data_IF_335820266107
#
_entry.id   IF_335820266107
#
_cell.length_a   1.000
_cell.length_b   1.000
_cell.length_c   1.000
_cell.angle_alpha   90.00
_cell.angle_beta   90.00
_cell.angle_gamma   90.00
#
_symmetry.space_group_name_H-M   'P 1'
#
loop_
_entity.id
_entity.type
_entity.pdbx_description
1 polymer ?
#
# COMPACT_ATOMS: atom_id res chain seq x y z
N UNK A 1 23.85 1.97 -7.31
CA UNK A 1 23.09 0.81 -6.67
C UNK A 1 21.57 1.62 -6.82
N UNK A 2 20.13 0.84 -7.55
CA UNK A 2 19.25 1.59 -7.22
C UNK A 2 18.68 1.12 -5.52
N UNK A 3 18.23 2.02 -5.05
CA UNK A 3 17.28 2.56 -3.65
C UNK A 3 15.85 1.43 -3.77
N UNK A 4 16.35 0.91 -2.93
CA UNK A 4 14.67 -0.25 -2.75
C UNK A 4 14.25 0.24 -1.15
N UNK A 5 13.07 1.01 -1.33
CA UNK A 5 12.25 0.79 0.11
C UNK A 5 11.42 -0.33 0.31
N UNK A 6 11.94 -0.71 1.14
CA UNK A 6 10.87 -2.14 2.35
C UNK A 6 10.73 -1.43 3.36
N UNK A 7 9.21 -1.65 3.62
CA UNK A 7 8.41 -1.87 5.33
C UNK A 7 7.74 -3.00 5.47
N UNK A 8 7.29 -3.77 6.65
CA UNK A 8 7.17 -5.14 6.65
C UNK A 8 6.51 -4.93 8.07
N UNK A 9 5.16 -5.95 7.90
CA UNK A 9 5.00 -6.09 9.58
C UNK A 9 4.27 -7.51 9.42
N UNK A 10 4.31 -8.35 10.84
CA UNK A 10 3.44 -9.34 10.98
C UNK A 10 2.12 -8.86 11.34
N UNK A 11 0.92 -9.65 11.21
CA UNK A 11 -0.19 -9.99 10.32
C UNK A 11 -0.85 -11.19 11.39
N UNK A 12 -1.62 -10.93 11.96
CA UNK A 12 -2.13 -12.22 12.93
C UNK A 12 -3.76 -12.37 12.21
N UNK A 13 -3.40 -12.87 10.99
CA UNK A 13 -4.21 -12.98 10.07
C UNK A 13 -3.77 -14.44 8.85
N UNK A 14 -4.50 -15.13 8.74
CA UNK A 14 -4.41 -16.26 7.29
C UNK A 14 -4.10 -15.17 6.11
N UNK A 15 -3.24 -16.05 4.95
CA UNK A 15 -2.37 -15.25 4.31
C UNK A 15 -3.32 -14.93 3.17
N UNK A 16 -4.45 -15.30 3.14
CA UNK A 16 -6.03 -15.35 2.67
C UNK A 16 -6.77 -14.01 2.29
N UNK A 17 -6.84 -14.04 4.01
CA UNK A 17 -7.78 -12.49 4.55
C UNK A 17 -6.59 -11.22 4.13
N UNK A 18 -5.22 -11.18 4.25
CA UNK A 18 -4.56 -10.75 4.75
C UNK A 18 -4.04 -10.17 2.95
N UNK A 19 -4.21 -11.21 2.11
CA UNK A 19 -3.83 -10.74 0.68
C UNK A 19 -5.32 -10.09 0.14
N UNK A 20 -6.58 -10.52 0.41
CA UNK A 20 -7.61 -10.11 0.29
C UNK A 20 -7.76 -8.86 0.39
N UNK A 21 -7.76 -8.30 1.71
CA UNK A 21 -7.95 -6.87 2.04
C UNK A 21 -6.91 -5.86 1.70
N UNK A 22 -5.93 -6.13 0.68
CA UNK A 22 -5.10 -5.42 -0.48
C UNK A 22 -5.39 -5.47 -1.82
N UNK A 23 -6.52 -6.21 -2.21
CA UNK A 23 -6.98 -6.74 -3.25
C UNK A 23 -8.24 -5.83 -3.55
N UNK A 24 -9.10 -5.95 -2.54
CA UNK A 24 -10.62 -5.58 -2.54
C UNK A 24 -10.81 -3.97 -1.73
N UNK A 25 -11.05 -3.13 -2.39
CA UNK A 25 -10.99 -1.92 -1.99
C UNK A 25 -12.09 -1.40 -0.69
N UNK A 26 -13.46 -2.48 -0.71
CA UNK A 26 -14.16 -2.04 0.59
C UNK A 26 -13.43 -2.71 1.89
N UNK A 27 -12.48 -3.18 1.40
CA UNK A 27 -11.50 -3.32 2.83
C UNK A 27 -9.97 -2.47 2.68
N UNK A 28 -9.40 -2.85 1.34
CA UNK A 28 -8.36 -1.71 1.76
C UNK A 28 -8.95 -0.21 2.36
N UNK A 29 -9.79 0.38 2.07
CA UNK A 29 -10.18 1.66 1.94
C UNK A 29 -10.55 1.88 3.72
N UNK A 30 -10.44 1.08 4.18
CA UNK A 30 -10.55 0.98 6.07
C UNK A 30 -8.98 1.49 6.39
N UNK A 31 -8.34 1.31 5.75
CA UNK A 31 -6.59 2.39 5.96
C UNK A 31 -5.90 2.59 4.98
N UNK A 32 -6.35 2.64 4.27
CA UNK A 32 -5.28 3.39 2.94
C UNK A 32 -5.77 4.43 2.36
N UNK A 33 -7.35 4.26 1.53
CA UNK A 33 -7.54 5.30 0.40
C UNK A 33 -9.03 5.50 0.84
N UNK A 34 -9.58 6.46 0.14
CA UNK A 34 -11.25 6.35 0.56
C UNK A 34 -12.46 5.73 -0.62
N UNK A 35 -11.55 5.28 -1.68
CA UNK A 35 -12.30 4.55 -2.70
C UNK A 35 -11.57 3.99 -3.55
N UNK A 36 -11.30 3.13 -4.49
CA UNK A 36 -10.91 2.72 -5.86
C UNK A 36 -12.14 2.25 -6.75
N UNK A 37 -11.92 2.31 -8.25
CA UNK A 37 -12.65 2.38 -8.98
C UNK A 37 -13.17 0.62 -9.13
N UNK A 38 -12.08 -0.15 -8.70
CA UNK A 38 -12.57 -1.32 -8.77
C UNK A 38 -10.97 -2.46 -7.83
N UNK A 39 -11.39 -3.88 -8.06
CA UNK A 39 -10.51 -4.84 -7.40
C UNK A 39 -8.74 -4.54 -8.26
N UNK A 40 -7.83 -4.82 -7.66
CA UNK A 40 -6.94 -5.13 -7.84
C UNK A 40 -6.89 -6.81 -8.99
N UNK A 41 -6.91 -6.44 -10.87
CA UNK A 41 -6.54 -7.53 -11.22
C UNK A 41 -5.72 -7.13 -12.46
N UNK A 42 -4.99 -8.43 -12.85
CA UNK A 42 -3.27 -8.80 -13.33
C UNK A 42 -4.02 -7.90 -14.38
N UNK A 43 -3.24 -6.70 -14.98
CA UNK A 43 -3.52 -6.16 -16.68
C UNK A 43 -4.41 -5.43 -16.58
N UNK A 44 -4.96 -4.82 -15.39
CA UNK A 44 -6.25 -3.95 -15.52
C UNK A 44 -5.57 -2.60 -15.29
N UNK A 45 -5.96 -0.79 -15.09
CA UNK A 45 -5.78 -0.52 -14.25
C UNK A 45 -6.71 0.45 -13.06
N UNK A 46 -6.47 0.79 -11.98
CA UNK A 46 -7.48 0.88 -11.69
C UNK A 46 -7.27 2.50 -10.92
N UNK A 47 -8.16 3.63 -10.06
CA UNK A 47 -8.01 4.43 -10.18
C UNK A 47 -8.52 4.81 -8.28
N UNK A 48 -7.53 4.84 -7.38
CA UNK A 48 -7.76 5.15 -6.18
C UNK A 48 -7.83 7.30 -5.43
N UNK A 49 -8.62 6.92 -4.89
CA UNK A 49 -9.14 8.49 -4.76
C UNK A 49 -8.59 8.77 -3.30
N UNK A 50 -8.48 9.38 -2.51
CA UNK A 50 -8.61 10.71 -1.67
C UNK A 50 -9.31 11.49 -1.03
N UNK A 51 -10.61 11.03 -0.97
CA UNK A 51 -11.30 12.29 -0.83
C UNK A 51 -11.26 13.52 -0.42
N UNK A 52 -10.65 13.43 0.80
CA UNK A 52 -10.07 14.26 1.87
C UNK A 52 -9.00 15.24 1.26
N UNK A 53 -8.75 14.99 0.53
CA UNK A 53 -7.30 15.52 -0.28
C UNK A 53 -7.68 15.65 -1.64
N UNK A 54 -8.71 15.74 -2.11
CA UNK A 54 -9.60 15.68 -4.14
C UNK A 54 -7.96 14.99 -4.49
N UNK A 55 -7.55 13.98 -4.50
CA UNK A 55 -6.36 13.78 -4.98
C UNK A 55 -6.79 12.11 -5.20
N UNK A 56 -6.37 11.86 -6.45
CA UNK A 56 -6.57 10.80 -7.14
C UNK A 56 -5.09 10.25 -7.87
N UNK A 57 -4.75 8.97 -7.49
CA UNK A 57 -3.82 8.24 -8.43
C UNK A 57 -4.38 6.96 -9.39
N UNK A 58 -3.59 7.14 -10.36
CA UNK A 58 -3.90 6.14 -11.68
C UNK A 58 -2.70 4.86 -11.18
N UNK A 59 -3.37 3.44 -10.61
CA UNK A 59 -2.45 2.29 -10.39
C UNK A 59 -2.64 1.14 -11.44
N UNK A 60 -1.49 1.20 -11.98
CA UNK A 60 -1.15 0.02 -13.04
C UNK A 60 -0.92 -1.28 -12.65
N UNK A 61 -2.05 -2.61 -12.45
CA UNK A 61 -1.43 -3.65 -11.63
C UNK A 61 -1.25 -4.35 -12.49
N UNK A 62 0.11 -4.84 -12.00
CA UNK A 62 1.43 -5.65 -13.52
C UNK A 62 1.33 -7.05 -12.92
N UNK A 63 1.02 -7.45 -11.97
CA UNK A 63 1.13 -9.10 -11.71
C UNK A 63 0.22 -9.25 -10.38
N UNK A 64 -0.42 -10.37 -10.31
CA UNK A 64 -1.36 -11.04 -9.00
C UNK A 64 -1.10 -12.45 -9.27
N UNK A 65 -0.55 -12.65 -8.01
CA UNK A 65 -0.39 -14.06 -7.58
C UNK A 65 -0.99 -13.91 -6.21
N UNK A 66 -1.80 -15.35 -6.57
CA UNK A 66 -3.25 -15.18 -5.22
C UNK A 66 -2.27 -15.84 -3.91
N UNK A 67 -2.52 -15.21 -2.87
CA UNK A 67 -1.93 -15.30 -1.52
C UNK A 67 -0.90 -15.07 -1.48
N UNK A 68 0.43 -14.25 -2.44
CA UNK A 68 1.84 -14.50 -2.50
C UNK A 68 2.36 -13.08 -2.87
N UNK A 69 1.60 -12.33 -4.21
CA UNK A 69 2.26 -11.14 -4.68
C UNK A 69 1.08 -10.52 -5.44
N UNK A 70 0.96 -9.07 -4.91
CA UNK A 70 0.55 -8.11 -5.81
C UNK A 70 1.30 -7.17 -6.42
N UNK A 71 1.92 -6.83 -7.17
CA UNK A 71 2.57 -5.75 -8.00
C UNK A 71 2.02 -4.73 -8.69
N UNK A 72 2.42 -3.32 -8.83
CA UNK A 72 1.59 -2.20 -8.91
C UNK A 72 2.76 -1.37 -9.45
N UNK A 73 2.43 -0.66 -10.41
CA UNK A 73 3.03 1.06 -10.54
C UNK A 73 2.58 2.16 -10.25
N UNK A 74 2.20 2.53 -9.66
CA UNK A 74 1.59 3.66 -9.14
C UNK A 74 2.68 4.96 -8.89
N UNK A 75 1.97 6.47 -8.64
CA UNK A 75 2.73 7.59 -8.44
C UNK A 75 3.19 8.50 -8.88
N UNK A 76 3.76 9.63 -8.79
CA UNK A 76 4.51 10.53 -9.59
C UNK A 76 5.56 11.03 -8.77
N UNK A 77 7.18 10.57 -9.12
CA UNK A 77 7.10 9.66 -10.40
C UNK A 77 6.75 8.12 -10.75
N UNK A 78 5.99 7.69 -11.74
CA UNK A 78 5.53 6.58 -11.59
C UNK A 78 7.06 4.88 -10.94
N UNK A 79 6.54 4.35 -10.29
CA UNK A 79 7.61 3.23 -9.07
C UNK A 79 6.66 2.39 -9.02
N UNK A 80 7.61 1.35 -9.20
CA UNK A 80 7.15 -0.50 -8.95
C UNK A 80 6.58 -0.64 -7.06
N UNK A 81 5.88 -1.24 -7.06
CA UNK A 81 5.44 -1.37 -5.62
C UNK A 81 5.24 -3.02 -5.48
N UNK A 82 5.88 -3.86 -4.76
CA UNK A 82 5.73 -5.35 -4.54
C UNK A 82 5.08 -5.61 -3.25
N UNK A 83 3.67 -6.13 -3.01
CA UNK A 83 2.86 -6.36 -1.52
C UNK A 83 3.61 -8.06 -1.91
N UNK A 84 4.34 -8.10 -0.69
CA UNK A 84 4.48 -9.75 -0.66
C UNK A 84 4.20 -10.13 0.38
N UNK A 85 3.57 -11.47 0.47
CA UNK A 85 2.48 -12.41 1.54
C UNK A 85 3.34 -13.37 1.92
N UNK A 86 3.99 -13.44 3.10
CA UNK A 86 4.65 -14.97 3.37
C UNK A 86 3.74 -15.43 4.49
N UNK A 87 2.94 -16.62 4.33
CA UNK A 87 2.76 -17.37 5.12
C UNK A 87 3.61 -17.62 6.04
N UNK A 88 3.57 -17.35 7.72
CA UNK A 88 4.20 -17.76 8.52
C UNK A 88 3.39 -18.78 9.69
N UNK A 89 2.39 -18.87 9.71
CA UNK A 89 1.14 -19.87 9.68
C UNK A 89 -0.09 -20.43 9.45
N UNK A 90 -0.70 -20.65 10.28
CA UNK A 90 -2.09 -21.03 9.40
C UNK A 90 -2.72 -19.31 9.97
N UNK A 91 -2.52 -19.10 11.08
CA UNK A 91 -3.08 -17.23 11.34
C UNK A 91 -2.67 -16.68 11.30
N UNK A 92 -0.88 -16.41 10.64
CA UNK A 92 -0.12 -15.49 10.53
C UNK A 92 0.47 -15.20 9.34
N UNK A 93 0.71 -13.99 8.73
CA UNK A 93 0.75 -13.31 7.47
C UNK A 93 1.95 -12.65 7.75
N UNK A 94 3.53 -12.28 7.38
CA UNK A 94 4.52 -11.49 6.98
C UNK A 94 4.28 -10.82 5.87
N UNK A 95 3.54 -9.70 6.09
CA UNK A 95 3.49 -8.66 4.96
C UNK A 95 4.76 -7.73 4.68
N UNK A 96 5.56 -7.93 3.45
CA UNK A 96 6.40 -6.92 3.10
C UNK A 96 5.94 -6.41 1.83
N UNK A 97 6.13 -4.63 1.82
CA UNK A 97 5.99 -3.67 0.72
C UNK A 97 7.29 -3.18 0.26
N UNK A 98 7.58 -3.37 -0.47
CA UNK A 98 8.90 -3.16 -1.75
C UNK A 98 8.86 -2.01 -2.27
N UNK A 99 9.20 -0.75 -2.58
CA UNK A 99 8.91 0.13 -3.39
C UNK A 99 10.60 0.50 -3.99
N UNK A 100 10.32 0.48 -5.22
CA UNK A 100 11.74 0.12 -6.50
C UNK A 100 11.65 1.26 -7.74
N UNK A 101 12.64 1.01 -8.59
CA UNK A 101 12.80 1.98 -9.53
C UNK A 101 12.31 3.25 -9.42
N UNK A 102 12.83 3.60 -8.65
CA UNK A 102 12.73 5.08 -8.29
C UNK A 102 13.27 5.83 -9.00
N UNK A 103 12.57 6.64 -10.19
CA UNK A 103 13.55 7.53 -10.95
C UNK A 103 13.79 8.52 -10.87
N UNK A 104 14.57 8.88 -9.45
CA UNK A 104 14.94 10.65 -8.78
C UNK A 104 16.55 10.27 -8.20
N UNK A 105 17.23 11.40 -8.45
CA UNK A 105 18.44 11.58 -7.66
C UNK A 105 18.21 12.32 -6.47
N UNK A 106 19.49 12.87 -5.87
CA UNK A 106 20.09 13.64 -5.15
C UNK A 106 19.17 13.65 -3.87
N UNK A 107 18.71 15.11 -3.02
CA UNK A 107 17.75 15.97 -2.46
C UNK A 107 16.02 15.12 -2.82
N UNK A 108 16.28 14.72 -4.09
CA UNK A 108 14.77 14.74 -4.35
C UNK A 108 14.17 13.08 -3.75
N UNK A 109 15.32 12.60 -4.38
CA UNK A 109 15.64 10.85 -4.03
C UNK A 109 15.07 10.89 -2.49
N UNK A 110 16.27 11.26 -1.64
CA UNK A 110 16.11 11.38 -0.32
C UNK A 110 14.52 11.47 0.64
N UNK A 111 14.51 12.84 -0.28
CA UNK A 111 13.18 13.08 0.14
C UNK A 111 11.45 12.09 -0.14
N UNK A 112 11.75 11.36 -1.32
CA UNK A 112 10.59 10.58 -1.91
C UNK A 112 11.15 9.00 -0.85
N UNK A 113 12.47 8.81 -0.76
CA UNK A 113 12.59 7.68 0.12
C UNK A 113 11.82 7.44 1.28
N UNK A 114 12.30 9.05 2.65
CA UNK A 114 11.81 9.25 3.77
C UNK A 114 9.90 9.10 3.57
N UNK A 115 9.38 9.91 2.34
CA UNK A 115 7.68 10.35 2.32
C UNK A 115 6.95 9.01 2.78
N UNK A 116 7.50 8.10 1.13
CA UNK A 116 7.57 6.70 0.60
C UNK A 116 7.61 5.87 2.01
N UNK A 117 8.60 6.23 2.52
CA UNK A 117 8.85 4.60 3.74
C UNK A 117 7.48 5.49 5.01
N UNK A 118 7.63 6.73 5.31
CA UNK A 118 6.81 6.94 5.84
C UNK A 118 5.01 7.04 5.80
N UNK A 119 4.71 6.48 4.41
CA UNK A 119 3.36 6.64 4.03
C UNK A 119 3.02 5.27 4.07
N UNK A 120 3.99 4.17 3.70
CA UNK A 120 4.29 2.69 3.74
C UNK A 120 3.91 1.70 5.45
N UNK A 121 4.63 2.33 6.16
CA UNK A 121 4.47 2.14 7.56
C UNK A 121 3.07 2.90 8.02
N UNK A 122 2.95 3.91 7.80
CA UNK A 122 1.43 4.47 7.93
C UNK A 122 -0.06 3.06 7.28
N UNK A 123 0.44 2.70 6.28
CA UNK A 123 -0.72 1.74 5.65
C UNK A 123 -0.70 0.45 6.11
N UNK A 124 0.79 -0.21 6.83
CA UNK A 124 1.10 -1.47 7.44
C UNK A 124 0.37 -1.54 8.58
N UNK A 125 0.41 -0.24 9.35
CA UNK A 125 -0.20 -0.14 10.67
C UNK A 125 -1.67 -0.01 10.71
N UNK A 126 -2.35 0.98 9.63
CA UNK A 126 -3.21 1.06 9.51
C UNK A 126 -4.36 -0.27 9.55
N UNK A 127 -3.26 -1.67 8.64
CA UNK A 127 -3.89 -2.86 7.76
C UNK A 127 -3.98 -3.59 8.49
N UNK A 128 -2.95 -3.47 10.21
CA UNK A 128 -2.95 -4.13 11.25
C UNK A 128 -3.85 -4.31 12.03
N UNK A 129 -4.15 -2.90 12.14
CA UNK A 129 -5.08 -2.64 13.67
C UNK A 129 -6.83 -3.12 12.90
N UNK A 130 -6.76 -2.55 11.53
CA UNK A 130 -7.88 -2.93 10.87
C UNK A 130 -8.14 -4.29 11.12
N UNK A 131 -7.53 -5.23 9.98
CA UNK A 131 -7.44 -6.88 10.16
C UNK A 131 -7.29 -7.71 11.78
N UNK A 132 -6.63 -7.16 12.98
CA UNK A 132 -6.65 -7.79 13.59
C UNK A 132 -7.87 -7.35 14.76
N UNK A 133 -8.27 -6.38 14.96
CA UNK A 133 -9.11 -6.16 15.84
C UNK A 133 -10.40 -5.13 15.12
N UNK A 134 -10.24 -4.94 13.99
CA UNK A 134 -11.45 -4.35 13.28
C UNK A 134 -11.84 -2.36 13.63
N UNK A 135 -10.65 -2.02 13.95
CA UNK A 135 -10.47 -0.98 14.37
C UNK A 135 -10.07 0.07 13.04
N UNK A 136 -10.82 1.08 12.96
CA UNK A 136 -10.22 1.62 11.69
C UNK A 136 -9.30 3.14 12.46
N UNK A 137 -7.95 3.41 12.70
CA UNK A 137 -7.06 4.27 13.26
C UNK A 137 -7.42 5.45 12.46
N UNK A 138 -7.74 5.32 11.08
CA UNK A 138 -7.73 6.95 10.11
C UNK A 138 -6.30 7.66 9.89
N UNK A 139 -5.40 6.89 10.02
CA UNK A 139 -3.82 6.86 10.30
C UNK A 139 -3.24 7.99 9.16
N UNK A 140 -3.95 7.41 7.84
CA UNK A 140 -3.94 7.85 6.62
C UNK A 140 -4.44 9.35 6.28
N UNK A 141 -5.87 9.39 6.74
CA UNK A 141 -6.24 10.57 6.82
C UNK A 141 -5.77 11.47 8.41
N UNK A 142 -4.98 11.38 9.04
CA UNK A 142 -4.46 12.38 9.94
C UNK A 142 -3.00 12.67 9.49
N UNK A 143 -2.29 11.62 9.05
CA UNK A 143 -0.93 12.08 9.00
C UNK A 143 -0.80 13.24 8.18
N UNK A 144 -1.71 13.71 6.80
CA UNK A 144 -1.48 14.52 6.29
C UNK A 144 -2.43 16.01 6.31
N UNK A 145 -1.90 17.01 6.82
CA UNK A 145 -1.83 18.45 7.31
C UNK A 145 -3.36 18.73 5.98
N UNK A 146 -4.43 19.10 6.71
CA UNK A 146 -5.18 19.70 5.76
C UNK A 146 -5.06 20.98 5.26
N UNK A 147 -3.87 21.77 5.64
CA UNK A 147 -3.55 22.84 5.02
C UNK A 147 -2.68 23.43 3.86
N UNK A 148 -3.04 23.75 2.71
CA UNK A 148 -2.03 23.76 1.37
C UNK A 148 -0.72 24.49 2.06
N UNK A 149 0.71 23.71 1.45
CA UNK A 149 1.70 24.08 1.78
C UNK A 149 1.62 25.43 0.97
#
# INVERSE_FOLDING_TARGET
>A
MNPTIEVQMLIRKPVTEVFQAFIDPSITAKFWFSSATGRLEQGTTVEWTWQKYQFTAQVEVLEVVTDKRIQIKWGAPKTTVDFIFEKVSENQTYLKIRNYDIPLQGAELISFIIDSTGGFTTVVDGAKAWLEQGIQLSLVEDKFPPFKA
#
